data_IF_199248900601
#
_entry.id   IF_199248900601
#
_cell.length_a   1.000
_cell.length_b   1.000
_cell.length_c   1.000
_cell.angle_alpha   90.00
_cell.angle_beta   90.00
_cell.angle_gamma   90.00
#
_symmetry.space_group_name_H-M   'P 1'
#
loop_
_entity.id
_entity.type
_entity.pdbx_description
1 polymer ?
#
# COMPACT_ATOMS: atom_id res chain seq x y z
N UNK A 1 -29.57 -4.31 -0.23
CA UNK A 1 -30.19 -5.95 -0.43
C UNK A 1 -28.55 -6.89 -0.45
N UNK A 2 -28.27 -7.05 0.68
CA UNK A 2 -27.23 -8.25 0.17
C UNK A 2 -27.45 -9.48 -0.15
N UNK A 3 -26.55 -10.15 -0.84
CA UNK A 3 -26.77 -11.56 -1.96
C UNK A 3 -27.78 -12.63 -1.06
N UNK A 4 -28.57 -13.05 -1.73
CA UNK A 4 -28.90 -14.54 -1.58
C UNK A 4 -29.92 -14.67 -0.37
N UNK A 5 -30.69 -13.38 -0.06
CA UNK A 5 -32.22 -13.59 1.15
C UNK A 5 -31.36 -13.81 2.30
N UNK A 6 -29.80 -13.33 2.65
CA UNK A 6 -29.00 -13.44 4.21
C UNK A 6 -29.62 -12.03 4.51
N UNK A 7 -30.52 -12.06 5.56
CA UNK A 7 -30.25 -10.71 6.52
C UNK A 7 -29.21 -10.35 7.76
N UNK A 8 -28.95 -9.20 7.91
CA UNK A 8 -28.23 -8.99 8.40
C UNK A 8 -27.57 -9.44 10.38
N UNK A 9 -29.14 -9.61 10.65
CA UNK A 9 -29.25 -10.63 11.81
C UNK A 9 -28.92 -11.98 11.78
N UNK A 10 -28.62 -12.72 10.26
CA UNK A 10 -28.41 -14.44 10.48
C UNK A 10 -26.50 -14.37 10.29
N UNK A 11 -25.85 -13.17 11.02
CA UNK A 11 -24.33 -13.46 10.84
C UNK A 11 -24.28 -13.39 12.56
N UNK A 12 -25.31 -12.64 13.33
CA UNK A 12 -25.14 -13.10 14.60
C UNK A 12 -24.00 -11.84 15.16
N UNK A 13 -23.83 -10.80 14.84
CA UNK A 13 -23.34 -9.58 14.86
C UNK A 13 -23.20 -8.76 15.72
N UNK A 14 -22.30 -8.30 17.19
CA UNK A 14 -22.93 -7.46 17.86
C UNK A 14 -22.12 -6.25 17.69
N UNK A 15 -22.27 -5.23 18.52
CA UNK A 15 -21.53 -3.74 18.37
C UNK A 15 -20.04 -4.11 19.43
N UNK A 16 -19.63 -4.72 18.64
CA UNK A 16 -18.50 -4.92 19.19
C UNK A 16 -17.16 -5.74 18.10
N UNK A 17 -16.02 -5.58 18.08
CA UNK A 17 -15.09 -5.81 17.10
C UNK A 17 -14.74 -7.11 17.60
N UNK A 18 -14.88 -8.37 16.63
CA UNK A 18 -15.04 -9.59 16.54
C UNK A 18 -13.24 -10.45 16.66
N UNK A 19 -12.63 -9.03 16.58
CA UNK A 19 -11.43 -9.92 16.32
C UNK A 19 -10.04 -9.09 17.76
N UNK A 20 -10.27 -7.78 18.27
CA UNK A 20 -10.55 -7.11 19.64
C UNK A 20 -10.97 -7.58 20.55
N UNK A 21 -12.41 -7.49 20.29
CA UNK A 21 -13.40 -7.78 21.37
C UNK A 21 -13.59 -6.16 22.02
N UNK A 22 -13.27 -5.27 21.30
CA UNK A 22 -13.66 -4.29 21.90
C UNK A 22 -15.13 -3.42 21.51
N UNK A 23 -15.47 -3.42 22.40
CA UNK A 23 -16.59 -2.95 22.48
C UNK A 23 -17.00 -1.56 21.58
N UNK A 24 -17.62 -0.99 20.87
CA UNK A 24 -17.87 -0.59 19.69
C UNK A 24 -18.57 1.25 20.32
N UNK A 25 -19.59 0.45 21.23
CA UNK A 25 -20.16 1.55 22.62
C UNK A 25 -20.52 0.94 23.50
N UNK A 26 -20.61 1.95 25.34
CA UNK A 26 -20.85 1.28 25.91
C UNK A 26 -21.72 -0.12 26.16
N UNK A 27 -21.30 -1.13 26.55
CA UNK A 27 -22.56 -2.23 26.49
C UNK A 27 -22.67 -2.92 25.00
N UNK A 28 -22.11 -2.65 23.87
CA UNK A 28 -22.34 -3.18 22.12
C UNK A 28 -21.85 -4.56 22.20
N UNK A 29 -21.29 -5.12 23.47
CA UNK A 29 -21.22 -6.48 23.03
C UNK A 29 -22.72 -7.66 23.18
N UNK A 30 -23.95 -6.65 24.17
CA UNK A 30 -25.70 -7.13 23.94
C UNK A 30 -26.12 -6.05 23.39
N UNK A 31 -25.70 -5.68 22.05
CA UNK A 31 -26.29 -5.11 21.17
C UNK A 31 -25.72 -5.46 19.92
N UNK A 32 -27.43 -6.45 19.53
CA UNK A 32 -27.19 -6.93 17.65
C UNK A 32 -27.18 -6.03 17.09
N UNK A 33 -26.34 -6.35 15.99
CA UNK A 33 -26.50 -5.79 14.55
C UNK A 33 -28.13 -6.33 13.66
N UNK A 34 -29.32 -5.44 13.38
CA UNK A 34 -29.88 -5.48 12.47
C UNK A 34 -29.61 -4.51 11.33
N UNK A 35 -30.60 -5.03 10.50
CA UNK A 35 -30.93 -4.06 9.34
C UNK A 35 -31.13 -2.53 9.40
N UNK A 36 -32.12 -2.10 10.85
CA UNK A 36 -32.25 -0.35 10.88
C UNK A 36 -30.63 -0.26 11.62
N UNK A 37 -29.87 -0.63 11.98
CA UNK A 37 -28.37 -0.12 13.11
C UNK A 37 -27.51 -0.74 12.42
N UNK A 38 -27.46 -1.27 11.33
CA UNK A 38 -26.00 -1.62 10.47
C UNK A 38 -25.47 -0.66 9.66
N UNK A 39 -25.91 0.20 9.13
CA UNK A 39 -25.04 1.67 9.18
C UNK A 39 -24.57 2.56 10.33
N UNK A 40 -25.14 2.51 11.41
CA UNK A 40 -24.34 3.05 12.43
C UNK A 40 -23.45 2.00 12.78
N UNK A 41 -23.31 0.59 13.13
CA UNK A 41 -22.41 -0.09 13.14
C UNK A 41 -20.90 -0.15 12.19
N UNK A 42 -20.99 -0.43 11.16
CA UNK A 42 -20.09 -0.33 9.57
C UNK A 42 -19.18 1.24 10.29
N UNK A 43 -19.94 2.58 10.31
CA UNK A 43 -19.85 3.49 11.18
C UNK A 43 -18.95 3.85 12.11
N UNK A 44 -19.48 2.84 12.71
CA UNK A 44 -18.17 2.79 14.51
C UNK A 44 -17.12 1.71 13.87
N UNK A 45 -17.30 0.65 13.39
CA UNK A 45 -16.31 0.27 13.36
C UNK A 45 -15.11 0.71 11.77
N UNK A 46 -15.74 1.80 11.16
CA UNK A 46 -14.84 2.41 10.55
C UNK A 46 -14.27 3.80 10.76
N UNK A 47 -15.16 4.07 12.09
CA UNK A 47 -13.91 5.28 13.57
C UNK A 47 -12.97 4.27 14.15
N UNK A 48 -13.26 3.03 15.09
CA UNK A 48 -12.46 2.58 15.36
C UNK A 48 -11.07 2.11 14.29
N UNK A 49 -11.31 1.42 13.12
CA UNK A 49 -10.05 0.96 12.19
C UNK A 49 -9.65 1.77 11.47
N UNK A 50 -9.88 3.28 10.77
CA UNK A 50 -9.49 3.78 10.50
C UNK A 50 -9.64 5.64 11.38
N UNK A 51 -9.93 5.62 11.86
CA UNK A 51 -9.67 6.89 12.30
C UNK A 51 -9.28 6.98 14.16
N UNK A 52 -10.04 6.70 15.05
CA UNK A 52 -9.90 6.39 16.69
C UNK A 52 -8.48 5.39 17.25
N UNK A 53 -8.83 4.72 16.06
CA UNK A 53 -7.37 3.10 16.40
C UNK A 53 -6.28 3.43 16.11
N UNK A 54 -6.17 4.32 15.06
CA UNK A 54 -4.93 4.56 14.52
C UNK A 54 -4.21 6.04 14.44
N UNK A 55 -5.60 6.71 15.26
CA UNK A 55 -4.98 8.67 15.87
C UNK A 55 -3.82 8.51 16.07
N UNK A 56 -3.19 7.81 17.22
CA UNK A 56 -1.93 8.24 17.77
C UNK A 56 -0.80 8.02 17.10
N UNK A 57 -1.37 6.84 16.28
CA UNK A 57 0.30 6.36 15.30
C UNK A 57 0.22 7.22 14.32
N UNK A 58 -0.89 7.89 13.33
CA UNK A 58 -0.57 9.04 12.46
C UNK A 58 -0.54 9.95 13.08
N UNK A 59 -0.75 10.53 14.30
CA UNK A 59 -0.57 11.72 14.72
C UNK A 59 1.46 11.82 14.92
N UNK A 60 1.81 10.44 15.59
CA UNK A 60 3.22 10.24 15.74
C UNK A 60 4.31 10.21 14.36
N UNK A 61 3.26 9.58 13.16
CA UNK A 61 3.71 10.00 12.00
C UNK A 61 3.82 11.08 11.24
N UNK A 62 3.02 12.06 11.94
CA UNK A 62 2.65 13.13 11.24
C UNK A 62 3.74 14.34 11.83
N UNK A 63 4.30 13.95 12.76
CA UNK A 63 4.95 14.72 14.08
C UNK A 63 6.35 14.39 13.16
N UNK A 64 6.71 12.92 13.21
CA UNK A 64 8.07 12.88 12.25
C UNK A 64 8.29 13.54 11.16
N UNK A 65 7.36 13.13 10.28
CA UNK A 65 7.25 13.92 9.04
C UNK A 65 7.40 15.32 8.88
N UNK A 66 6.79 16.22 9.56
CA UNK A 66 7.22 17.33 10.07
C UNK A 66 8.34 17.93 10.59
N UNK A 67 8.96 17.39 10.86
CA UNK A 67 10.75 17.09 11.39
C UNK A 67 11.40 17.22 10.40
N UNK A 68 10.95 16.48 9.42
CA UNK A 68 11.93 16.45 8.25
C UNK A 68 11.48 17.07 6.81
N UNK A 69 10.33 17.24 7.02
CA UNK A 69 9.84 18.17 5.46
C UNK A 69 9.29 19.56 6.00
N UNK A 70 9.55 19.52 6.87
CA UNK A 70 8.87 20.78 7.41
C UNK A 70 7.16 20.75 7.48
N UNK A 71 6.83 21.71 8.58
CA UNK A 71 5.29 21.02 9.53
C UNK A 71 4.21 21.83 8.18
N UNK A 72 4.58 22.30 7.20
CA UNK A 72 3.58 23.58 6.42
C UNK A 72 3.17 22.41 5.39
N UNK A 73 4.84 21.69 4.70
CA UNK A 73 4.73 20.39 3.54
C UNK A 73 3.99 19.26 4.25
N UNK A 74 4.00 18.86 5.64
CA UNK A 74 3.52 17.59 6.09
C UNK A 74 2.16 18.16 6.40
N UNK A 75 1.26 19.19 6.33
CA UNK A 75 -0.04 19.83 6.55
C UNK A 75 -0.69 19.31 4.88
N UNK A 76 -0.06 19.80 3.57
CA UNK A 76 -0.49 20.34 2.83
C UNK A 76 -0.79 19.44 2.09
N UNK A 77 -0.33 17.69 2.11
CA UNK A 77 0.45 16.79 1.46
C UNK A 77 -1.09 15.63 0.99
N UNK A 78 -1.91 15.83 0.18
CA UNK A 78 -2.73 14.97 0.06
C UNK A 78 -2.03 13.65 0.05
N UNK A 79 -3.02 12.38 0.00
CA UNK A 79 -2.72 10.93 0.09
C UNK A 79 -1.86 10.44 -1.30
N UNK A 80 -2.21 11.29 -2.53
CA UNK A 80 -1.77 10.58 -3.73
C UNK A 80 -0.08 11.27 -3.44
N UNK A 81 0.35 12.38 -3.12
CA UNK A 81 1.52 12.81 -2.58
C UNK A 81 2.39 12.43 -1.82
N UNK A 82 1.72 11.85 -0.66
CA UNK A 82 2.37 11.53 0.05
C UNK A 82 2.92 9.76 -0.22
N UNK A 83 1.52 9.28 -1.04
CA UNK A 83 2.60 7.94 -1.63
C UNK A 83 3.64 8.51 -2.41
N UNK A 84 4.02 9.58 -2.98
CA UNK A 84 4.83 9.49 -4.36
C UNK A 84 6.15 10.18 -3.43
N UNK A 85 6.32 11.06 -2.59
CA UNK A 85 6.99 11.18 -1.72
C UNK A 85 7.78 9.86 -0.99
N UNK A 86 6.78 9.16 -0.66
CA UNK A 86 7.45 8.19 0.55
C UNK A 86 7.83 6.98 -0.81
N UNK A 87 6.81 6.58 -1.72
CA UNK A 87 7.10 5.15 -2.85
C UNK A 87 7.92 5.99 -3.58
N UNK A 88 8.43 7.33 -4.48
CA UNK A 88 8.52 7.37 -5.57
C UNK A 88 7.61 7.80 -7.01
N UNK A 89 8.29 8.12 -7.85
CA UNK A 89 7.16 8.06 -9.58
C UNK A 89 7.56 7.01 -10.06
N UNK A 90 6.07 6.13 -10.24
CA UNK A 90 6.24 5.17 -11.12
C UNK A 90 6.45 5.60 -12.43
N UNK A 91 6.37 6.39 -13.15
CA UNK A 91 6.34 7.07 -14.61
C UNK A 91 8.04 7.82 -14.35
N UNK A 92 9.12 7.21 -14.38
CA UNK A 92 10.14 7.70 -14.81
C UNK A 92 10.44 7.39 -16.37
N UNK A 93 10.73 8.40 -17.12
CA UNK A 93 11.15 8.42 -18.47
C UNK A 93 12.47 8.66 -19.09
N UNK A 94 12.62 7.45 -19.43
CA UNK A 94 14.41 6.71 -19.91
C UNK A 94 14.73 7.34 -21.03
N UNK A 95 15.86 8.22 -21.45
CA UNK A 95 16.19 8.81 -22.04
C UNK A 95 17.55 7.94 -22.67
N UNK A 96 18.30 8.42 -24.19
CA UNK A 96 19.39 6.97 -24.75
C UNK A 96 20.62 6.98 -24.45
N UNK A 97 20.66 7.84 -23.34
CA UNK A 97 22.23 8.40 -23.04
C UNK A 97 22.41 7.08 -22.31
N UNK A 98 21.73 6.61 -21.22
CA UNK A 98 21.82 5.25 -20.31
C UNK A 98 22.15 4.18 -21.08
N UNK A 99 22.23 3.69 -22.45
CA UNK A 99 22.10 2.39 -22.96
C UNK A 99 23.61 1.96 -23.64
N UNK A 100 24.96 2.30 -23.01
CA UNK A 100 26.02 1.51 -23.82
C UNK A 100 26.69 0.71 -22.69
N UNK A 101 26.77 -0.64 -23.10
CA UNK A 101 27.86 -1.24 -23.17
C UNK A 101 27.08 -3.24 -22.47
N UNK A 102 27.28 -3.80 -23.49
CA UNK A 102 26.35 -5.43 -23.09
C UNK A 102 26.69 -6.48 -23.73
N UNK A 103 27.91 -7.46 -23.56
CA UNK A 103 27.98 -8.89 -24.49
C UNK A 103 27.36 -9.99 -24.16
N UNK A 104 27.08 -10.64 -25.34
CA UNK A 104 26.55 -11.73 -25.76
C UNK A 104 26.22 -12.75 -24.64
N UNK A 105 25.05 -12.92 -24.05
CA UNK A 105 25.33 -14.03 -23.09
C UNK A 105 24.19 -13.78 -21.87
N UNK A 106 24.09 -12.40 -21.67
CA UNK A 106 23.38 -11.69 -20.83
C UNK A 106 21.71 -11.34 -21.08
N UNK A 107 21.29 -12.17 -22.20
CA UNK A 107 19.87 -12.53 -22.91
C UNK A 107 18.47 -12.86 -22.41
N UNK A 108 19.46 -13.99 -21.31
CA UNK A 108 18.11 -14.65 -20.57
C UNK A 108 17.94 -14.12 -18.82
N UNK A 109 19.05 -12.89 -18.37
CA UNK A 109 18.97 -12.60 -16.82
C UNK A 109 18.10 -11.68 -17.12
N UNK A 110 16.92 -11.68 -16.33
CA UNK A 110 16.29 -10.16 -15.60
C UNK A 110 17.31 -8.74 -15.06
N UNK A 111 16.77 -8.04 -15.32
CA UNK A 111 17.12 -7.10 -14.17
C UNK A 111 16.70 -7.34 -12.93
N UNK A 112 17.30 -6.77 -11.99
CA UNK A 112 16.70 -7.27 -10.66
C UNK A 112 17.22 -5.72 -10.12
N UNK A 113 16.45 -5.43 -8.69
CA UNK A 113 16.49 -4.31 -7.86
C UNK A 113 17.15 -4.61 -6.79
N UNK A 114 17.94 -4.05 -6.29
CA UNK A 114 17.92 -4.08 -4.65
C UNK A 114 17.54 -2.69 -4.02
N UNK A 115 16.30 -2.62 -3.28
CA UNK A 115 15.82 -1.68 -3.20
C UNK A 115 16.10 -1.00 -1.44
N UNK A 116 16.94 -2.08 -0.72
CA UNK A 116 17.69 -1.31 0.47
C UNK A 116 18.46 -0.77 0.26
N UNK A 117 19.66 -1.12 -1.44
CA UNK A 117 20.46 0.01 -1.71
C UNK A 117 20.51 1.16 -2.45
N UNK A 118 19.27 0.88 -3.43
CA UNK A 118 18.87 1.79 -4.20
C UNK A 118 19.61 1.34 -5.93
N UNK A 119 19.81 0.15 -5.49
CA UNK A 119 20.94 -0.37 -7.07
C UNK A 119 19.80 -1.26 -7.69
N UNK A 120 19.68 -0.91 -9.22
CA UNK A 120 19.72 -1.43 -10.22
C UNK A 120 20.73 -2.57 -10.67
N UNK A 121 20.64 -3.65 -10.71
CA UNK A 121 21.43 -5.05 -11.27
C UNK A 121 20.92 -4.84 -12.79
N UNK A 122 22.03 -4.53 -13.40
CA UNK A 122 21.55 -4.31 -14.84
C UNK A 122 22.45 -5.64 -15.30
N UNK A 123 21.91 -6.91 -16.06
CA UNK A 123 22.41 -8.19 -16.69
C UNK A 123 23.53 -7.23 -18.28
N UNK A 124 24.60 -7.29 -18.88
CA UNK A 124 24.38 -6.94 -20.03
C UNK A 124 23.85 -7.37 -21.32
N UNK A 125 22.40 -6.56 -21.37
CA UNK A 125 21.92 -7.03 -23.09
C UNK A 125 22.90 -5.94 -23.96
N UNK A 126 23.04 -7.03 -25.07
CA UNK A 126 23.60 -6.08 -26.56
C UNK A 126 22.66 -4.67 -26.82
N UNK A 127 21.79 -4.43 -26.43
CA UNK A 127 21.03 -3.44 -27.15
C UNK A 127 20.21 -2.95 -26.42
N UNK A 128 19.86 -1.62 -26.31
CA UNK A 128 19.18 -0.79 -25.68
C UNK A 128 17.30 -1.39 -25.96
N UNK A 129 17.41 -2.19 -27.45
CA UNK A 129 15.80 -2.55 -27.16
C UNK A 129 15.66 -4.21 -26.36
N UNK A 130 16.56 -4.25 -26.18
CA UNK A 130 16.27 -5.84 -24.97
C UNK A 130 16.32 -5.99 -24.27
N UNK A 131 17.28 -4.51 -23.57
CA UNK A 131 17.33 -4.02 -21.91
C UNK A 131 15.66 -3.46 -21.89
N UNK A 132 15.15 -2.57 -22.95
CA UNK A 132 13.82 -2.07 -22.86
C UNK A 132 12.67 -3.39 -22.70
N UNK A 133 12.68 -4.23 -23.39
CA UNK A 133 11.96 -5.72 -22.92
C UNK A 133 11.89 -6.42 -21.90
N UNK A 134 13.28 -6.39 -21.80
CA UNK A 134 13.63 -7.16 -20.66
C UNK A 134 12.93 -6.38 -18.89
N UNK A 135 13.35 -5.42 -19.02
CA UNK A 135 13.12 -4.58 -18.17
C UNK A 135 11.74 -4.40 -18.07
N UNK A 136 10.51 -3.69 -19.34
CA UNK A 136 9.41 -3.91 -19.14
C UNK A 136 8.60 -5.24 -18.89
N UNK A 137 9.06 -6.32 -19.14
CA UNK A 137 9.04 -7.58 -18.93
C UNK A 137 8.74 -7.68 -16.80
N UNK A 138 10.22 -7.73 -16.80
CA UNK A 138 10.30 -7.60 -15.12
C UNK A 138 9.30 -6.39 -14.62
N UNK A 139 9.31 -5.11 -15.00
CA UNK A 139 8.07 -4.56 -13.94
C UNK A 139 6.87 -5.00 -14.18
N UNK A 140 6.41 -5.51 -15.23
CA UNK A 140 4.79 -5.90 -15.24
C UNK A 140 4.93 -7.22 -14.36
N UNK A 141 6.11 -7.73 -14.41
CA UNK A 141 6.08 -9.16 -13.56
C UNK A 141 6.88 -9.42 -11.90
N UNK A 142 7.17 -8.41 -12.12
CA UNK A 142 7.39 -8.36 -10.18
C UNK A 142 6.16 -8.40 -9.49
N UNK A 143 6.65 -9.34 -8.56
CA UNK A 143 5.21 -10.09 -7.95
C UNK A 143 5.59 -9.39 -6.60
N UNK A 144 6.55 -7.99 -6.13
CA UNK A 144 7.05 -8.02 -5.23
C UNK A 144 8.03 -9.29 -4.45
N UNK A 145 8.68 -10.00 -5.04
CA UNK A 145 9.51 -11.17 -4.32
C UNK A 145 11.01 -10.39 -4.27
N UNK A 146 10.93 -10.87 -2.72
CA UNK A 146 12.66 -10.10 -2.48
C UNK A 146 13.07 -11.03 -2.23
N UNK A 147 14.33 -10.90 -3.40
CA UNK A 147 15.59 -11.71 -2.90
C UNK A 147 16.48 -10.73 -1.62
N UNK A 148 16.21 -12.45 -0.87
CA UNK A 148 17.44 -11.56 0.55
C UNK A 148 18.65 -12.84 0.10
N UNK A 149 18.82 -13.35 -1.01
CA UNK A 149 20.59 -13.84 -1.20
C UNK A 149 21.13 -13.20 -1.02
#
# INVERSE_FOLDING_TARGET
RLADGCTVESYGLAFADAQSCVALVPGGEQIDVTAANASDYVQRMLDLLLHAGIARQMEACRAGLAEVIGARAARSLAACELCRLLCGERNVVWDRVSAKHCPEGAHAELPSASTCFHVLKLPPYSSAATLRERLGYAIVNSKGLIDMS
#
